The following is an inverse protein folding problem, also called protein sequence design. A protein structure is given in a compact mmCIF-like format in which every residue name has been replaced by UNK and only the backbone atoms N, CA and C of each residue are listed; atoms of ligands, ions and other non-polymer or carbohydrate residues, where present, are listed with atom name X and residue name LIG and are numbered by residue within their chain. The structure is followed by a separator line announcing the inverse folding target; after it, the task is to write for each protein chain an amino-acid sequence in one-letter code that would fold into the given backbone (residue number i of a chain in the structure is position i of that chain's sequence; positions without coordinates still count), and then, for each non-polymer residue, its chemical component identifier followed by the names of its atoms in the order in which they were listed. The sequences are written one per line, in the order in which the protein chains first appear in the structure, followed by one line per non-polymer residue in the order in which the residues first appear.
data_IF_797089373060
#
_entry.id   IF_797089373060
#
_cell.length_a   1.000
_cell.length_b   1.000
_cell.length_c   1.000
_cell.angle_alpha   90.00
_cell.angle_beta   90.00
_cell.angle_gamma   90.00
#
_symmetry.space_group_name_H-M   'P 1'
#
loop_
_entity.id
_entity.type
_entity.pdbx_description
1 polymer ?
#
# COMPACT_ATOMS: atom_id res chain seq x y z
N UNK A 1 1.03 -18.21 -4.91
CA UNK A 1 2.01 -17.90 -4.03
C UNK A 1 2.51 -16.52 -4.27
N UNK A 2 3.70 -16.05 -5.29
CA UNK A 2 4.13 -14.83 -5.39
C UNK A 2 3.39 -13.57 -5.22
N UNK A 3 2.37 -13.40 -5.86
CA UNK A 3 0.80 -12.29 -5.42
C UNK A 3 1.08 -12.46 -4.16
N UNK A 4 0.38 -13.56 -3.05
CA UNK A 4 0.33 -13.44 -1.92
C UNK A 4 1.57 -12.83 -1.13
N UNK A 5 2.71 -13.48 -1.96
CA UNK A 5 3.91 -13.19 -0.73
C UNK A 5 3.93 -11.27 -0.92
N UNK A 6 3.77 -11.29 -1.93
CA UNK A 6 4.25 -9.71 -2.58
C UNK A 6 2.46 -8.54 -2.05
N UNK A 7 1.53 -9.18 -1.84
CA UNK A 7 0.88 -8.62 -1.07
C UNK A 7 1.28 -8.12 0.36
N UNK A 8 1.57 -9.36 1.05
CA UNK A 8 1.85 -8.98 2.21
C UNK A 8 3.35 -8.29 2.49
N UNK A 9 4.26 -8.32 1.33
CA UNK A 9 5.89 -7.61 1.80
C UNK A 9 5.49 -6.27 1.17
N UNK A 10 4.66 -5.98 0.32
CA UNK A 10 4.70 -4.64 -0.86
C UNK A 10 5.29 -3.14 0.24
N UNK A 11 4.88 -3.11 1.47
CA UNK A 11 4.63 -1.87 2.52
C UNK A 11 5.38 -2.21 3.69
N UNK A 12 6.24 -3.83 3.84
CA UNK A 12 6.95 -4.01 5.21
C UNK A 12 8.01 -3.34 5.75
N UNK A 13 8.80 -2.34 4.49
CA UNK A 13 9.53 -1.32 5.11
C UNK A 13 8.74 -0.31 6.07
N UNK A 14 7.48 -0.09 6.53
CA UNK A 14 7.07 0.86 6.85
C UNK A 14 7.28 0.60 8.77
N UNK A 15 7.32 -0.66 9.10
CA UNK A 15 8.15 -0.76 10.11
C UNK A 15 9.15 -0.49 10.78
N UNK A 16 9.84 -0.25 9.61
CA UNK A 16 10.98 0.41 10.08
C UNK A 16 11.13 2.28 9.70
N UNK A 17 10.41 2.98 8.71
CA UNK A 17 9.58 3.49 8.27
C UNK A 17 9.64 4.62 9.60
N UNK A 18 8.15 4.09 10.29
CA UNK A 18 7.32 4.54 11.43
C UNK A 18 7.98 4.36 12.85
N UNK A 19 7.88 5.00 13.58
CA UNK A 19 8.11 4.79 15.06
C UNK A 19 7.17 3.58 15.45
N UNK A 20 7.56 3.35 16.48
CA UNK A 20 6.32 2.46 17.10
C UNK A 20 5.61 2.61 18.47
N UNK A 21 5.52 4.22 18.88
CA UNK A 21 5.38 5.72 19.80
C UNK A 21 4.43 5.75 20.03
N UNK A 22 3.80 6.25 20.79
CA UNK A 22 2.34 6.46 20.40
C UNK A 22 1.44 7.87 19.67
N UNK A 23 2.62 8.67 19.24
CA UNK A 23 2.61 9.84 18.26
C UNK A 23 3.39 8.89 17.55
N UNK A 24 3.03 8.29 16.30
CA UNK A 24 3.86 7.57 15.10
C UNK A 24 4.97 8.90 14.02
N UNK A 25 5.93 8.88 14.54
CA UNK A 25 6.98 9.87 13.82
C UNK A 25 7.94 9.04 12.87
N UNK A 26 8.33 9.21 12.10
CA UNK A 26 9.28 8.99 10.86
C UNK A 26 10.59 8.61 11.42
N UNK A 27 10.94 7.48 11.59
CA UNK A 27 12.65 7.80 11.99
C UNK A 27 13.66 8.16 11.34
N UNK A 28 14.95 8.38 11.24
CA UNK A 28 15.89 8.82 10.44
C UNK A 28 16.05 8.59 9.02
N UNK A 29 15.73 6.45 9.25
CA UNK A 29 16.08 6.23 7.89
C UNK A 29 14.41 6.14 7.61
N UNK A 30 13.33 6.48 7.85
CA UNK A 30 12.06 6.70 6.98
C UNK A 30 12.33 8.12 6.66
N UNK A 31 13.04 9.26 6.43
CA UNK A 31 13.21 9.75 6.45
C UNK A 31 14.37 10.39 5.36
N UNK A 32 15.68 9.65 5.70
CA UNK A 32 16.19 9.68 4.32
C UNK A 32 15.79 8.30 3.30
N UNK A 33 15.62 7.16 3.88
CA UNK A 33 15.39 6.16 2.81
C UNK A 33 13.73 6.03 2.25
N UNK A 34 13.22 5.83 3.40
CA UNK A 34 11.62 5.82 2.85
C UNK A 34 11.70 3.85 2.32
N UNK A 35 10.12 3.92 3.28
CA UNK A 35 9.96 2.21 3.28
C UNK A 35 9.66 1.04 2.38
N UNK A 36 10.26 1.84 1.04
CA UNK A 36 10.23 0.90 0.04
C UNK A 36 11.53 0.54 -0.61
N UNK A 37 12.58 0.88 -0.42
CA UNK A 37 13.92 0.58 0.13
C UNK A 37 13.92 -0.47 1.49
N UNK A 38 13.86 0.56 2.10
CA UNK A 38 13.68 -0.48 3.52
C UNK A 38 13.47 -1.84 3.23
N UNK A 39 12.11 -1.73 3.07
CA UNK A 39 11.41 -3.03 2.20
C UNK A 39 12.41 -4.14 1.81
N UNK A 40 12.43 -3.30 0.18
CA UNK A 40 13.44 -4.65 -0.29
C UNK A 40 14.75 -5.04 0.34
N UNK A 41 15.21 -4.11 1.13
CA UNK A 41 16.90 -4.86 2.28
C UNK A 41 15.81 -5.62 3.22
N UNK A 42 14.93 -5.54 3.98
CA UNK A 42 14.26 -5.67 4.74
C UNK A 42 14.05 -7.59 4.35
N UNK A 43 13.88 -8.07 3.05
CA UNK A 43 13.51 -9.32 2.11
C UNK A 43 14.77 -9.55 2.00
N UNK A 44 15.50 -9.05 0.63
CA UNK A 44 16.87 -9.31 1.01
C UNK A 44 17.50 -9.92 2.14
N UNK A 45 18.11 -9.07 2.87
CA UNK A 45 18.47 -10.08 4.32
C UNK A 45 17.96 -11.45 4.74
N UNK A 46 16.33 -11.46 5.02
CA UNK A 46 15.66 -12.59 5.46
C UNK A 46 16.34 -13.55 4.28
N UNK A 47 16.08 -13.51 2.85
CA UNK A 47 16.43 -14.45 1.78
C UNK A 47 17.87 -15.00 1.94
N UNK A 48 18.51 -14.19 2.57
CA UNK A 48 20.55 -14.29 2.59
C UNK A 48 20.21 -15.87 3.94
N UNK A 49 19.51 -15.93 4.59
CA UNK A 49 19.22 -16.40 5.70
C UNK A 49 18.86 -17.66 4.66
N UNK A 50 18.43 -18.03 4.03
CA UNK A 50 17.93 -19.46 3.46
C UNK A 50 18.53 -19.80 2.52
N UNK A 51 18.67 -21.36 3.05
CA UNK A 51 20.07 -21.97 1.74
C UNK A 51 19.50 -22.48 0.78
N UNK A 52 20.45 -21.45 -0.30
CA UNK A 52 19.60 -21.78 -1.65
C UNK A 52 18.35 -21.37 -2.00
N UNK A 53 17.96 -20.32 -1.42
CA UNK A 53 17.07 -19.27 -2.04
C UNK A 53 17.01 -19.24 -3.00
N UNK A 54 16.27 -18.90 -4.67
CA UNK A 54 16.00 -18.98 -5.46
C UNK A 54 16.31 -17.77 -5.86
N UNK A 55 17.71 -17.52 -6.72
CA UNK A 55 17.94 -15.76 -7.19
C UNK A 55 16.89 -15.07 -7.96
N UNK A 56 15.94 -15.83 -9.12
CA UNK A 56 14.86 -15.18 -9.89
C UNK A 56 14.32 -15.10 -8.50
N UNK A 57 13.54 -15.87 -8.06
CA UNK A 57 12.40 -15.31 -6.99
C UNK A 57 12.66 -13.98 -6.09
N UNK A 58 13.87 -14.19 -5.81
CA UNK A 58 14.22 -12.90 -4.55
C UNK A 58 13.80 -12.27 -5.91
N UNK A 59 14.76 -11.52 -7.09
CA UNK A 59 14.43 -10.67 -7.65
C UNK A 59 13.39 -10.13 -7.92
N UNK A 60 12.60 -11.51 -8.40
CA UNK A 60 10.69 -10.89 -8.75
C UNK A 60 10.25 -10.38 -7.20
N UNK A 61 10.62 -10.86 -6.09
CA UNK A 61 9.90 -9.81 -5.03
C UNK A 61 10.59 -8.94 -4.72
N UNK A 62 11.73 -8.34 -4.87
CA UNK A 62 12.51 -7.05 -4.75
C UNK A 62 11.60 -6.09 -6.00
N UNK A 63 11.45 -6.48 -6.91
CA UNK A 63 10.24 -5.98 -8.27
C UNK A 63 9.18 -5.94 -7.93
N UNK A 64 8.42 -6.54 -7.47
CA UNK A 64 7.25 -6.22 -6.96
C UNK A 64 7.41 -5.15 -5.83
N UNK A 65 8.25 -5.28 -4.67
CA UNK A 65 8.23 -4.16 -3.78
C UNK A 65 8.76 -2.89 -3.95
N UNK A 66 9.49 -2.98 -5.13
CA UNK A 66 10.13 -1.99 -5.91
C UNK A 66 9.10 -0.84 -7.02
N UNK A 67 8.19 -1.96 -7.26
CA UNK A 67 6.95 -1.10 -7.99
C UNK A 67 5.64 -1.05 -8.39
N UNK A 68 5.57 -1.66 -6.33
CA UNK A 68 3.98 -1.39 -6.23
C UNK A 68 3.00 -0.15 -6.24
N UNK A 69 4.12 1.07 -6.45
CA UNK A 69 3.77 2.57 -6.38
C UNK A 69 3.16 2.98 -7.84
N UNK A 70 3.90 2.16 -8.93
CA UNK A 70 3.11 1.94 -10.23
C UNK A 70 4.37 2.80 -11.13
N UNK A 71 3.81 4.56 -11.04
CA UNK A 71 4.40 5.70 -11.62
C UNK A 71 5.38 6.31 -11.13
N UNK A 72 6.91 6.40 -11.61
CA UNK A 72 7.69 7.30 -11.47
C UNK A 72 7.07 8.90 -10.57
N UNK A 73 5.52 9.31 -11.03
CA UNK A 73 5.08 10.49 -11.09
C UNK A 73 4.54 9.94 -9.02
N UNK A 74 4.17 8.84 -8.71
CA UNK A 74 3.73 8.39 -7.73
C UNK A 74 5.45 7.90 -6.64
N UNK A 75 6.68 8.50 -7.06
CA UNK A 75 7.76 8.18 -6.14
C UNK A 75 7.69 6.41 -6.39
N UNK A 76 7.05 5.66 -7.44
CA UNK A 76 7.60 4.39 -7.89
C UNK A 76 8.97 4.32 -8.03
N UNK A 77 10.10 3.76 -8.15
CA UNK A 77 11.15 3.28 -8.62
C UNK A 77 11.58 2.80 -9.93
N UNK A 78 10.12 2.00 -9.77
CA UNK A 78 10.32 1.30 -11.49
C UNK A 78 8.69 1.20 -11.72
N UNK A 79 8.46 0.61 -12.76
CA UNK A 79 7.39 0.23 -13.09
C UNK A 79 6.80 -1.45 -13.28
N UNK A 80 5.25 -1.78 -12.70
CA UNK A 80 5.27 -2.92 -12.57
C UNK A 80 5.32 -3.69 -13.88
N UNK A 81 6.23 -4.73 -14.17
CA UNK A 81 7.05 -5.54 -15.28
C UNK A 81 6.60 -6.71 -16.00
N UNK A 82 5.66 -7.37 -14.65
CA UNK A 82 5.03 -8.58 -15.10
C UNK A 82 3.90 -9.07 -14.12
N UNK A 83 2.74 -9.88 -14.96
CA UNK A 83 1.88 -10.19 -13.93
C UNK A 83 1.17 -9.85 -12.78
N UNK A 84 2.19 -10.90 -12.14
CA UNK A 84 1.87 -10.88 -10.30
C UNK A 84 2.45 -9.57 -9.75
N UNK A 85 3.54 -8.77 -10.37
CA UNK A 85 3.60 -7.46 -10.23
C UNK A 85 2.82 -6.30 -10.48
N UNK A 86 2.33 -6.29 -11.66
CA UNK A 86 0.92 -5.54 -12.37
C UNK A 86 -0.17 -5.37 -10.97
N UNK A 87 -0.59 -7.07 -10.80
CA UNK A 87 -1.70 -7.39 -10.08
C UNK A 87 -1.38 -6.74 -8.03
N UNK A 88 -0.04 -6.94 -8.01
CA UNK A 88 -0.01 -6.54 -6.57
C UNK A 88 0.19 -4.82 -7.00
N UNK A 89 0.23 -3.91 -7.76
CA UNK A 89 0.21 -2.80 -7.65
C UNK A 89 -1.51 -2.43 -8.19
N UNK A 90 -2.06 -2.81 -8.72
CA UNK A 90 -3.86 -2.97 -8.83
C UNK A 90 -4.25 -3.18 -7.42
N UNK A 91 -4.01 -4.23 -6.65
CA UNK A 91 -4.63 -4.50 -5.57
C UNK A 91 -4.54 -3.15 -4.30
N UNK A 92 -2.84 -2.56 -4.40
CA UNK A 92 -2.63 -1.57 -3.16
C UNK A 92 -3.06 -0.42 -4.01
N UNK A 93 -3.47 0.10 -5.15
CA UNK A 93 -4.04 1.07 -5.65
C UNK A 93 -5.87 0.85 -5.57
N UNK A 94 -5.89 0.17 -5.34
CA UNK A 94 -7.78 -0.79 -5.48
C UNK A 94 -8.02 -0.26 -3.47
N UNK A 95 -7.07 -0.79 -2.74
CA UNK A 95 -7.10 -0.40 -1.17
C UNK A 95 -7.08 0.62 -0.53
N UNK A 96 -6.06 1.59 -1.24
CA UNK A 96 -5.99 2.85 -1.71
C UNK A 96 -7.29 4.20 -2.21
N UNK A 97 -8.01 3.51 -2.62
CA UNK A 97 -9.03 4.48 -3.31
C UNK A 97 -10.58 3.66 -2.32
N UNK A 98 -10.56 2.70 -2.10
CA UNK A 98 -11.46 1.50 -1.01
C UNK A 98 -11.37 2.04 -0.08
N UNK A 99 -10.40 2.81 0.59
CA UNK A 99 -9.95 3.64 2.04
C UNK A 99 -10.56 4.84 2.05
N UNK A 100 -10.14 6.05 0.74
CA UNK A 100 -10.34 7.19 0.29
C UNK A 100 -12.13 7.30 0.40
N UNK A 101 -12.51 6.01 0.05
CA UNK A 101 -14.18 5.65 -0.20
C UNK A 101 -14.72 6.02 1.50
N UNK A 102 -14.03 5.03 2.34
CA UNK A 102 -14.52 4.80 3.37
C UNK A 102 -14.38 6.56 4.30
N UNK A 103 -12.76 7.07 4.36
CA UNK A 103 -13.17 7.94 4.93
C UNK A 103 -14.16 9.24 3.97
N UNK A 104 -14.20 9.05 2.77
CA UNK A 104 -15.12 9.99 2.56
C UNK A 104 -16.50 10.09 2.63
N UNK A 105 -17.38 8.65 3.48
CA UNK A 105 -18.29 8.65 3.81
C UNK A 105 -18.64 9.00 5.48
N UNK A 106 -17.61 8.13 6.02
CA UNK A 106 -17.58 8.21 7.78
C UNK A 106 -17.13 10.06 8.16
N UNK A 107 -16.61 10.94 6.70
CA UNK A 107 -16.37 12.08 7.05
C UNK A 107 -17.79 13.40 6.92
N UNK A 108 -18.41 13.14 6.13
CA UNK A 108 -20.21 13.34 5.93
C UNK A 108 -20.77 13.28 6.96
N UNK A 109 -21.12 14.37 7.34
CA UNK A 109 -21.85 14.39 9.29
C UNK A 109 -23.57 14.55 8.46
N UNK A 110 -24.00 14.54 7.61
CA UNK A 110 -25.19 14.49 7.36
C UNK A 110 -25.90 13.24 7.38
N UNK A 111 -27.40 13.49 8.05
CA UNK A 111 -28.00 11.92 8.74
C UNK A 111 -28.58 11.29 7.23
N UNK A 112 -28.79 11.54 6.17
CA UNK A 112 -29.28 11.36 4.69
C UNK A 112 -28.58 9.66 4.52
N UNK A 113 -29.25 8.53 4.19
CA UNK A 113 -28.57 7.79 3.19
C UNK A 113 -27.64 7.66 1.94
N UNK A 114 -27.44 9.33 1.48
CA UNK A 114 -26.29 9.59 0.48
C UNK A 114 -25.84 10.91 0.86
N UNK A 115 -24.11 10.34 0.84
CA UNK A 115 -23.55 11.63 0.82
C UNK A 115 -24.09 12.89 0.12
N UNK A 116 -23.23 14.03 -0.25
CA UNK A 116 -23.91 15.36 -0.95
C UNK A 116 -22.41 15.39 -2.10
N UNK A 117 -22.46 15.52 -3.22
CA UNK A 117 -21.48 15.37 -4.29
C UNK A 117 -20.22 16.15 -4.00
N UNK A 118 -20.03 16.79 -2.78
CA UNK A 118 -18.99 17.40 -2.34
C UNK A 118 -17.93 16.54 -1.89
N UNK A 119 -17.60 15.74 -2.45
CA UNK A 119 -16.62 14.54 -1.82
C UNK A 119 -15.61 14.60 -3.16
N UNK A 120 -14.09 13.57 -2.90
CA UNK A 120 -13.14 13.18 -4.08
C UNK A 120 -13.46 12.36 -5.05
N UNK A 121 -14.60 11.68 -5.24
CA UNK A 121 -15.53 10.95 -5.92
C UNK A 121 -16.37 11.85 -6.94
N UNK A 122 -16.87 12.90 -6.63
CA UNK A 122 -17.38 14.08 -7.20
C UNK A 122 -19.01 13.25 -7.45
N UNK A 123 -19.24 12.02 -6.70
CA UNK A 123 -20.68 11.45 -6.67
C UNK A 123 -21.19 11.38 -5.36
N UNK A 124 -22.43 10.98 -5.22
CA UNK A 124 -23.24 10.36 -4.32
C UNK A 124 -22.45 9.29 -3.59
N UNK A 125 -22.42 9.27 -2.41
CA UNK A 125 -21.75 8.28 -1.99
C UNK A 125 -23.01 6.94 -1.13
N UNK A 126 -23.19 6.14 -1.35
CA UNK A 126 -23.85 5.30 -0.35
C UNK A 126 -23.57 5.06 0.88
N UNK A 127 -24.53 5.73 2.05
CA UNK A 127 -24.01 5.41 3.80
C UNK A 127 -24.52 4.29 4.44
N UNK A 128 -25.28 3.39 3.67
CA UNK A 128 -25.79 2.71 4.30
C UNK A 128 -28.07 2.98 4.46
N UNK A 129 -28.44 2.07 5.71
CA UNK A 129 -30.14 2.18 5.93
C UNK A 129 -29.77 4.02 6.88
N UNK A 130 -31.05 4.50 6.77
CA UNK A 130 -30.94 5.52 7.86
C UNK A 130 -30.94 4.86 9.23
N UNK A 131 -30.27 5.16 10.19
CA UNK A 131 -30.56 5.19 11.48
C UNK A 131 -31.82 5.07 12.25
N UNK A 132 -32.43 5.92 11.52
CA UNK A 132 -33.95 5.98 11.70
C UNK A 132 -34.81 5.22 11.55
N UNK A 133 -34.55 4.28 10.54
CA UNK A 133 -35.45 2.82 10.57
C UNK A 133 -34.94 1.84 11.26
#
# INVERSE_FOLDING_TARGET
DLVVAGVLLHDIGKLEEISEDMEAEYTDSGNFIGHIVLGRDMVQAAAMKIKKFPKELLQKLEHIILSHQGRFEWQSPKQPAFPEAMLVHMIDNMDAKMNLLKLAIEGDQNKRKWTDKKNIFRTPLYKGPDESE
#
